data_IF_760023742550
#
_entry.id   IF_760023742550
#
_cell.length_a   1.000
_cell.length_b   1.000
_cell.length_c   1.000
_cell.angle_alpha   90.00
_cell.angle_beta   90.00
_cell.angle_gamma   90.00
#
_symmetry.space_group_name_H-M   'P 1'
#
loop_
_entity.id
_entity.type
_entity.pdbx_description
1 polymer ?
#
# COMPACT_ATOMS: atom_id res chain seq x y z
N UNK A 1 8.67 37.39 -1.96
CA UNK A 1 8.40 36.41 -3.11
C UNK A 1 7.42 35.84 -2.54
N UNK A 2 6.89 34.87 -4.15
CA UNK A 2 5.44 34.40 -3.73
C UNK A 2 5.89 33.56 -3.24
N UNK A 3 5.45 32.03 -2.33
CA UNK A 3 5.82 30.85 -2.26
C UNK A 3 4.28 30.77 -3.49
N UNK A 4 4.90 29.36 -4.07
CA UNK A 4 3.97 28.23 -4.56
C UNK A 4 3.70 27.58 -3.78
N UNK A 5 2.23 27.18 -4.07
CA UNK A 5 1.57 25.81 -3.16
C UNK A 5 1.56 24.74 -4.23
N UNK A 6 2.38 24.06 -4.21
CA UNK A 6 1.93 22.66 -5.49
C UNK A 6 1.53 21.92 -5.16
N UNK A 7 -0.13 21.76 -6.12
CA UNK A 7 -1.12 20.51 -5.68
C UNK A 7 -0.67 19.05 -5.43
N UNK A 8 0.68 18.83 -5.62
CA UNK A 8 1.39 17.58 -5.35
C UNK A 8 2.74 17.43 -4.88
N UNK A 9 2.93 17.42 -4.13
CA UNK A 9 4.54 18.00 -2.88
C UNK A 9 4.59 16.88 -1.81
N UNK A 10 5.44 15.57 -2.29
CA UNK A 10 5.06 14.39 -0.96
C UNK A 10 6.42 14.81 -0.09
N UNK A 11 6.02 14.35 0.81
CA UNK A 11 7.06 14.91 2.23
C UNK A 11 8.17 13.34 2.02
N UNK A 12 9.33 13.79 2.64
CA UNK A 12 10.17 13.01 3.01
C UNK A 12 11.52 12.85 3.38
N UNK A 13 11.89 12.06 4.20
CA UNK A 13 13.33 12.81 4.73
C UNK A 13 14.08 11.17 4.63
N UNK A 14 15.40 11.53 5.30
CA UNK A 14 16.69 10.37 5.48
C UNK A 14 16.01 9.16 5.16
N UNK A 15 15.16 8.94 6.34
CA UNK A 15 14.38 7.68 6.67
C UNK A 15 13.73 6.60 5.59
N UNK A 16 13.43 7.43 4.83
CA UNK A 16 12.62 6.88 3.48
C UNK A 16 13.40 7.04 2.69
N UNK A 17 14.89 7.63 2.08
CA UNK A 17 15.78 7.32 1.48
C UNK A 17 16.14 5.80 1.61
N UNK A 18 16.79 5.96 2.96
CA UNK A 18 17.51 4.39 3.45
C UNK A 18 16.73 3.25 3.44
N UNK A 19 15.38 3.45 3.66
CA UNK A 19 14.58 2.42 3.73
C UNK A 19 14.40 1.99 2.35
N UNK A 20 14.24 2.83 0.86
CA UNK A 20 14.28 2.24 -0.15
C UNK A 20 15.89 1.76 -0.84
N UNK A 21 16.83 2.22 -0.59
CA UNK A 21 18.16 1.64 -0.43
C UNK A 21 18.16 0.17 0.53
N UNK A 22 17.46 0.11 1.00
CA UNK A 22 17.94 -1.37 2.08
C UNK A 22 16.55 -1.96 0.87
N UNK A 23 16.06 -1.68 0.53
CA UNK A 23 14.76 -2.70 -0.16
C UNK A 23 15.12 -3.12 -1.31
N UNK A 24 16.08 -1.84 -2.15
CA UNK A 24 16.79 -1.90 -3.41
C UNK A 24 17.71 -3.53 -3.44
N UNK A 25 18.65 -3.26 -2.33
CA UNK A 25 19.77 -3.79 -2.00
C UNK A 25 19.25 -5.34 -1.63
N UNK A 26 18.04 -5.58 -0.98
CA UNK A 26 17.86 -6.97 -0.59
C UNK A 26 17.26 -7.72 -1.85
N UNK A 27 16.46 -7.21 -3.26
CA UNK A 27 16.51 -8.35 -3.97
C UNK A 27 14.80 -8.70 -4.05
N UNK A 28 13.95 -8.30 -2.52
CA UNK A 28 12.72 -8.80 -2.23
C UNK A 28 12.08 -7.36 -2.87
N UNK A 29 11.18 -6.99 -3.74
CA UNK A 29 11.01 -5.75 -4.04
C UNK A 29 9.09 -6.12 -3.97
N UNK A 30 9.04 -7.77 -4.29
CA UNK A 30 7.28 -7.89 -4.28
C UNK A 30 6.55 -9.08 -3.16
N UNK A 31 5.22 -8.92 -3.06
CA UNK A 31 4.79 -9.92 -2.06
C UNK A 31 5.48 -11.43 -2.45
N UNK A 32 5.08 -12.42 -1.74
CA UNK A 32 4.98 -13.58 -1.97
C UNK A 32 5.85 -14.51 -1.21
N UNK A 33 7.17 -14.26 -1.00
CA UNK A 33 8.18 -14.87 -0.08
C UNK A 33 8.18 -15.01 1.14
N UNK A 34 7.48 -14.60 1.85
CA UNK A 34 6.75 -14.14 3.33
C UNK A 34 7.74 -13.63 4.18
N UNK A 35 8.80 -12.70 3.78
CA UNK A 35 9.66 -12.09 4.52
C UNK A 35 10.01 -10.63 3.70
N UNK A 36 9.36 -9.87 3.12
CA UNK A 36 10.01 -8.70 2.50
C UNK A 36 8.65 -7.81 3.17
N UNK A 37 9.45 -6.47 2.15
CA UNK A 37 8.37 -5.13 2.77
C UNK A 37 7.09 -5.41 2.61
N UNK A 38 6.95 -5.67 1.88
CA UNK A 38 5.68 -5.70 1.24
C UNK A 38 4.45 -6.25 2.83
N UNK A 39 5.26 -7.82 3.15
CA UNK A 39 4.12 -8.45 4.47
C UNK A 39 4.59 -7.24 5.74
N UNK A 40 5.46 -7.08 5.69
CA UNK A 40 6.05 -6.48 6.41
C UNK A 40 4.43 -4.87 7.07
N UNK A 41 4.70 -4.46 5.96
CA UNK A 41 3.94 -3.38 5.62
C UNK A 41 2.36 -3.70 6.26
N UNK A 42 2.02 -4.89 5.64
CA UNK A 42 1.20 -5.29 5.59
C UNK A 42 0.26 -6.18 6.82
N UNK A 43 1.78 -6.90 7.69
CA UNK A 43 1.18 -6.83 9.41
C UNK A 43 1.47 -5.24 10.26
N UNK A 44 1.69 -4.40 9.50
CA UNK A 44 1.99 -3.23 10.81
C UNK A 44 0.75 -2.53 10.21
N UNK A 45 0.48 -2.32 9.18
CA UNK A 45 -0.99 -1.91 8.87
C UNK A 45 -2.45 -2.19 9.06
N UNK A 46 -2.04 -3.84 9.34
CA UNK A 46 -3.40 -4.56 10.44
C UNK A 46 -3.74 -5.05 11.55
N UNK A 47 -2.48 -4.72 12.08
CA UNK A 47 -2.16 -4.28 13.34
C UNK A 47 -2.80 -2.82 14.03
N UNK A 48 -2.43 -1.45 13.31
CA UNK A 48 -2.58 -0.74 13.56
C UNK A 48 -4.37 -0.12 13.40
N UNK A 49 -5.20 -1.05 12.31
CA UNK A 49 -6.02 -0.80 11.81
C UNK A 49 -6.96 -1.66 12.98
N UNK A 50 -6.20 -3.19 13.78
CA UNK A 50 -7.00 -3.56 14.29
C UNK A 50 -7.99 -4.43 14.15
N UNK A 51 -7.26 -4.80 12.41
CA UNK A 51 -8.12 -5.77 11.40
C UNK A 51 -7.17 -6.59 12.07
N UNK A 52 -7.93 -8.44 10.89
CA UNK A 52 -7.54 -9.79 10.85
C UNK A 52 -6.49 -9.79 9.39
N UNK A 53 -6.09 -8.83 8.73
CA UNK A 53 -5.04 -8.84 8.01
C UNK A 53 -5.57 -7.74 6.70
N UNK A 54 -4.33 -7.20 5.92
CA UNK A 54 -4.09 -6.41 5.01
C UNK A 54 -3.57 -7.41 4.21
N UNK A 55 -4.07 -7.01 2.80
CA UNK A 55 -3.22 -7.46 0.88
C UNK A 55 -2.98 -5.79 0.87
N UNK A 56 -1.51 -5.86 0.24
CA UNK A 56 -1.19 -4.51 -0.97
C UNK A 56 -1.09 -4.97 -2.17
N UNK A 57 -1.87 -4.04 -2.58
CA UNK A 57 -2.20 -3.84 -4.53
C UNK A 57 -1.45 -2.64 -4.72
N UNK A 58 -1.38 -2.52 -6.26
CA UNK A 58 -0.92 -1.26 -6.80
C UNK A 58 -1.47 -0.17 -7.01
N UNK A 59 -2.41 -0.44 -6.76
CA UNK A 59 -3.31 0.89 -7.11
C UNK A 59 -4.80 1.17 -6.09
N UNK A 60 -5.06 2.20 -5.44
CA UNK A 60 -6.85 2.66 -5.37
C UNK A 60 -7.45 1.44 -6.33
N UNK A 61 -7.68 1.73 -7.33
CA UNK A 61 -8.59 0.64 -8.62
C UNK A 61 -8.50 -0.49 -8.32
N UNK A 62 -6.94 -0.81 -7.84
CA UNK A 62 -6.86 -2.79 -7.80
C UNK A 62 -7.59 -2.90 -6.72
N UNK A 63 -7.52 -1.93 -5.08
CA UNK A 63 -8.09 -2.17 -4.01
C UNK A 63 -9.38 -2.57 -3.97
N UNK A 64 -10.04 -1.40 -4.84
CA UNK A 64 -11.68 -1.60 -5.02
C UNK A 64 -12.51 -2.70 -5.45
N UNK A 65 -11.44 -2.86 -6.61
CA UNK A 65 -12.33 -4.38 -7.41
C UNK A 65 -11.90 -5.66 -6.78
N UNK A 66 -10.38 -5.74 -5.94
CA UNK A 66 -10.02 -6.83 -4.60
C UNK A 66 -11.47 -7.10 -3.86
N UNK A 67 -11.95 -5.80 -3.11
CA UNK A 67 -12.93 -5.81 -2.04
C UNK A 67 -14.20 -5.84 -2.36
N UNK A 68 -14.65 -5.75 -3.98
CA UNK A 68 -15.71 -5.70 -4.72
C UNK A 68 -16.00 -7.66 -5.10
N UNK A 69 -14.90 -8.51 -5.01
CA UNK A 69 -14.53 -9.75 -5.71
C UNK A 69 -15.51 -10.24 -4.34
N UNK A 70 -15.06 -9.63 -3.06
CA UNK A 70 -15.36 -10.76 -1.76
C UNK A 70 -16.67 -10.38 -1.48
N UNK A 71 -17.58 -9.88 -2.12
CA UNK A 71 -19.09 -9.43 -2.00
C UNK A 71 -19.64 -10.14 -3.19
N UNK A 72 -21.13 -11.16 -2.46
CA UNK A 72 -21.97 -11.53 -3.79
C UNK A 72 -22.50 -10.49 -4.31
N UNK A 73 -21.91 -9.65 -5.54
CA UNK A 73 -22.83 -8.56 -6.20
C UNK A 73 -23.87 -9.52 -7.28
N UNK A 74 -24.26 -10.77 -7.39
CA UNK A 74 -24.91 -11.52 -8.23
C UNK A 74 -26.47 -10.60 -7.73
N UNK A 75 -27.44 -9.85 -8.92
CA UNK A 75 -28.70 -9.57 -9.06
C UNK A 75 -28.65 -8.33 -7.71
N UNK A 76 -27.55 -7.74 -7.89
CA UNK A 76 -27.61 -6.65 -6.94
C UNK A 76 -26.78 -5.22 -8.07
N UNK A 77 -27.13 -4.16 -8.38
CA UNK A 77 -26.97 -3.05 -8.51
C UNK A 77 -26.06 -2.05 -7.97
N UNK A 78 -25.00 -2.08 -8.78
CA UNK A 78 -23.69 -0.92 -8.31
C UNK A 78 -23.83 0.59 -8.57
N UNK A 79 -24.07 1.53 -7.88
CA UNK A 79 -24.51 2.65 -8.14
C UNK A 79 -22.93 3.48 -8.26
#
# INVERSE_FOLDING_TARGET
>A
MKKKIKLFSPDFDKNEELALINTLKSGFWASGSGSGKVQKFEELLSDYLKVKGCVAVNSGTSALHLALSLIDLKGKDVI
#
